data_IF_420490643094
#
_entry.id   IF_420490643094
#
_cell.length_a   1.000
_cell.length_b   1.000
_cell.length_c   1.000
_cell.angle_alpha   90.00
_cell.angle_beta   90.00
_cell.angle_gamma   90.00
#
_symmetry.space_group_name_H-M   'P 1'
#
loop_
_entity.id
_entity.type
_entity.pdbx_description
1 polymer ?
#
# COMPACT_ATOMS: atom_id res chain seq x y z
N UNK A 1 -22.91 2.85 -6.58
CA UNK A 1 -21.48 3.05 -5.92
C UNK A 1 -20.95 1.98 -4.63
N UNK A 2 -19.81 1.94 -4.62
CA UNK A 2 -19.23 1.43 -3.43
C UNK A 2 -20.07 0.78 -2.40
N UNK A 3 -20.16 -0.11 -1.48
CA UNK A 3 -20.75 -0.15 0.08
C UNK A 3 -20.20 1.07 0.78
N UNK A 4 -18.57 1.16 0.80
CA UNK A 4 -17.92 2.04 1.60
C UNK A 4 -18.13 3.67 1.35
N UNK A 5 -18.67 4.01 0.12
CA UNK A 5 -18.95 5.39 -0.80
C UNK A 5 -20.37 5.17 -0.26
N UNK A 6 -21.43 4.91 -0.07
CA UNK A 6 -22.62 4.44 0.06
C UNK A 6 -22.83 4.99 1.92
N UNK A 7 -21.65 4.88 2.52
CA UNK A 7 -22.18 4.82 4.16
C UNK A 7 -21.11 6.18 4.35
N UNK A 8 -20.72 7.37 3.21
CA UNK A 8 -20.73 8.02 3.44
C UNK A 8 -21.71 9.60 3.39
N UNK A 9 -21.50 10.63 3.51
CA UNK A 9 -22.05 11.70 3.09
C UNK A 9 -23.04 12.09 1.97
N UNK A 10 -23.64 12.79 1.84
CA UNK A 10 -24.10 12.91 0.64
C UNK A 10 -23.06 13.61 -0.60
N UNK A 11 -22.80 14.71 0.08
CA UNK A 11 -21.38 15.47 -0.99
C UNK A 11 -20.37 14.61 -1.18
N UNK A 12 -19.76 13.62 -0.15
CA UNK A 12 -18.94 12.87 -0.87
C UNK A 12 -19.45 11.67 -2.23
N UNK A 13 -20.57 11.14 -1.86
CA UNK A 13 -21.36 10.04 -2.80
C UNK A 13 -21.43 11.02 -4.13
N UNK A 14 -21.59 12.12 -4.24
CA UNK A 14 -22.28 13.15 -5.25
C UNK A 14 -20.77 13.29 -6.15
N UNK A 15 -19.55 13.56 -5.47
CA UNK A 15 -18.19 13.90 -5.42
C UNK A 15 -17.96 12.67 -6.44
N UNK A 16 -18.11 11.41 -5.81
CA UNK A 16 -17.80 9.78 -6.27
C UNK A 16 -18.29 9.88 -8.02
N UNK A 17 -19.28 9.97 -7.69
CA UNK A 17 -20.47 10.07 -9.27
C UNK A 17 -20.02 11.46 -10.49
N UNK A 18 -19.51 12.25 -10.07
CA UNK A 18 -19.05 13.42 -10.79
C UNK A 18 -17.28 12.39 -11.14
N UNK A 19 -16.95 11.94 -10.43
CA UNK A 19 -15.35 11.48 -10.90
C UNK A 19 -15.81 10.13 -11.87
N UNK A 20 -16.48 10.00 -11.81
CA UNK A 20 -16.91 8.34 -12.39
C UNK A 20 -17.43 8.83 -13.78
N UNK A 21 -18.35 9.60 -14.16
CA UNK A 21 -18.54 10.36 -15.10
C UNK A 21 -17.63 11.08 -16.06
N UNK A 22 -16.81 11.93 -15.45
CA UNK A 22 -15.40 12.69 -15.98
C UNK A 22 -14.49 11.17 -16.43
N UNK A 23 -15.00 9.98 -16.08
CA UNK A 23 -13.37 9.12 -17.01
C UNK A 23 -13.19 8.78 -16.04
N UNK A 24 -13.01 7.19 -15.81
CA UNK A 24 -12.48 6.33 -14.45
C UNK A 24 -10.77 6.34 -14.82
N UNK A 25 -10.05 6.63 -13.96
CA UNK A 25 -9.13 6.17 -13.43
C UNK A 25 -9.36 4.51 -12.70
N UNK A 26 -7.81 3.87 -13.13
CA UNK A 26 -8.36 2.85 -12.14
C UNK A 26 -7.36 2.78 -11.01
N UNK A 27 -7.66 3.08 -10.01
CA UNK A 27 -6.97 3.26 -8.56
C UNK A 27 -7.11 1.51 -8.38
N UNK A 28 -5.48 1.88 -8.30
CA UNK A 28 -4.83 0.32 -7.68
C UNK A 28 -4.11 0.86 -6.17
N UNK A 29 -4.69 0.42 -4.70
CA UNK A 29 -4.20 0.79 -4.01
C UNK A 29 -4.90 -0.75 -3.19
N UNK A 30 -3.43 -0.87 -2.09
CA UNK A 30 -3.91 -1.83 -1.50
C UNK A 30 -3.17 -1.71 -0.16
N UNK A 31 -3.94 -1.52 0.93
CA UNK A 31 -2.93 -1.88 2.69
C UNK A 31 -2.87 -3.40 2.51
N UNK A 32 -1.35 -3.67 3.19
CA UNK A 32 -0.95 -4.82 3.53
C UNK A 32 -0.18 -4.51 4.86
N UNK A 33 -0.84 -5.82 5.72
CA UNK A 33 -0.13 -5.95 7.30
C UNK A 33 0.45 -7.34 7.06
N UNK A 34 1.60 -7.20 7.88
CA UNK A 34 2.16 -8.21 7.96
C UNK A 34 2.19 -8.76 9.44
N UNK A 35 1.60 -9.64 10.27
CA UNK A 35 1.69 -9.77 11.42
C UNK A 35 2.24 -10.99 12.13
N UNK A 36 2.78 -11.44 13.33
CA UNK A 36 3.26 -12.73 13.47
C UNK A 36 3.96 -12.28 15.06
N UNK A 37 4.20 -13.25 15.41
CA UNK A 37 5.28 -13.57 17.03
C UNK A 37 6.53 -12.71 16.62
N UNK A 38 7.31 -11.99 18.58
CA UNK A 38 7.93 -11.49 17.83
C UNK A 38 9.53 -12.19 17.65
N UNK A 39 10.51 -11.82 16.35
CA UNK A 39 11.43 -12.08 16.19
C UNK A 39 11.71 -13.10 15.18
N UNK A 40 10.22 -13.37 14.52
CA UNK A 40 9.61 -14.17 13.32
C UNK A 40 10.34 -13.49 11.58
N UNK A 41 10.97 -12.15 11.58
CA UNK A 41 11.60 -11.66 10.39
C UNK A 41 10.45 -10.55 9.85
N UNK A 42 9.06 -10.28 10.22
CA UNK A 42 8.69 -9.68 10.24
C UNK A 42 8.68 -8.12 9.60
N UNK A 43 9.30 -7.52 10.20
CA UNK A 43 10.65 -5.81 9.77
C UNK A 43 11.78 -6.44 8.44
N UNK A 44 12.07 -7.86 8.63
CA UNK A 44 12.60 -8.55 7.48
C UNK A 44 12.26 -8.39 6.48
N UNK A 45 11.11 -9.29 5.94
CA UNK A 45 10.48 -9.30 5.39
C UNK A 45 9.74 -7.47 4.44
N UNK A 46 8.95 -7.13 5.32
CA UNK A 46 8.73 -5.85 5.30
C UNK A 46 9.38 -4.73 3.97
N UNK A 47 10.88 -4.97 4.60
CA UNK A 47 11.82 -4.21 4.19
C UNK A 47 12.55 -5.10 3.02
N UNK A 48 12.31 -6.06 2.51
CA UNK A 48 12.62 -6.92 1.56
C UNK A 48 11.32 -6.22 0.46
N UNK A 49 10.53 -6.53 0.80
CA UNK A 49 9.14 -6.07 0.06
C UNK A 49 9.66 -4.43 -0.66
N UNK A 50 9.62 -3.51 0.16
CA UNK A 50 10.13 -2.36 0.07
C UNK A 50 11.49 -2.30 -1.21
N UNK A 51 12.54 -3.09 -0.81
CA UNK A 51 13.56 -3.14 -2.01
C UNK A 51 14.67 -2.66 -1.30
N UNK A 52 14.47 -2.15 0.02
CA UNK A 52 15.45 -1.98 1.62
C UNK A 52 16.85 -2.83 1.22
N UNK A 53 18.49 -2.57 1.25
CA UNK A 53 18.99 -3.14 2.12
C UNK A 53 18.77 -3.58 3.25
N UNK A 54 18.87 -5.21 3.42
CA UNK A 54 18.85 -5.87 4.82
C UNK A 54 19.87 -6.43 4.85
N UNK A 55 20.92 -5.40 5.37
CA UNK A 55 22.03 -5.10 6.54
C UNK A 55 22.04 -6.54 7.36
N UNK A 56 23.01 -7.73 7.17
CA UNK A 56 23.08 -8.96 8.10
C UNK A 56 22.92 -8.57 9.70
N UNK A 57 22.91 -7.36 10.36
CA UNK A 57 22.87 -6.65 11.29
C UNK A 57 21.37 -6.92 11.95
N UNK A 58 21.73 -7.72 13.63
CA UNK A 58 20.10 -7.81 13.81
C UNK A 58 19.14 -7.07 14.09
N UNK A 59 18.25 -6.82 13.38
CA UNK A 59 17.11 -5.45 13.33
C UNK A 59 16.61 -5.81 14.99
N UNK A 60 16.73 -4.42 15.68
CA UNK A 60 16.05 -4.32 17.22
C UNK A 60 14.51 -4.72 16.63
N UNK A 61 13.59 -5.85 17.89
CA UNK A 61 12.77 -5.77 17.48
C UNK A 61 11.68 -4.16 17.38
N UNK A 62 10.82 -4.68 16.80
CA UNK A 62 9.80 -3.68 16.53
C UNK A 62 8.72 -3.63 17.84
N UNK A 63 8.89 -2.68 18.50
CA UNK A 63 8.00 -2.33 19.45
C UNK A 63 6.85 -1.72 19.35
N UNK A 64 5.77 -2.47 19.14
CA UNK A 64 4.56 -1.50 18.43
C UNK A 64 4.07 -1.51 17.33
N UNK A 65 3.22 -0.49 16.39
CA UNK A 65 2.92 -0.57 14.82
C UNK A 65 4.07 0.39 13.95
N UNK A 66 4.51 -0.32 13.20
CA UNK A 66 5.66 -0.07 12.05
C UNK A 66 4.89 0.31 10.97
N UNK A 67 4.58 1.55 10.48
CA UNK A 67 3.79 1.98 9.36
C UNK A 67 4.36 2.22 8.24
N UNK A 68 4.24 1.58 7.03
CA UNK A 68 5.47 1.91 6.09
C UNK A 68 4.34 2.51 4.72
N UNK A 69 4.30 4.04 4.60
CA UNK A 69 3.04 4.02 3.30
C UNK A 69 4.15 4.05 2.20
N UNK A 70 4.04 3.10 1.18
CA UNK A 70 5.10 3.39 0.11
C UNK A 70 3.64 3.10 -1.40
N UNK A 71 4.03 4.28 -2.14
CA UNK A 71 3.60 4.06 -3.10
C UNK A 71 4.70 3.51 -4.94
N UNK A 72 3.95 2.46 -4.82
CA UNK A 72 4.56 1.33 -5.99
C UNK A 72 3.60 1.76 -7.87
N UNK A 73 4.38 2.03 -7.88
CA UNK A 73 3.89 1.50 -9.54
C UNK A 73 4.22 0.32 -10.31
N UNK A 74 3.07 -0.16 -10.53
CA UNK A 74 3.56 -1.63 -11.21
C UNK A 74 3.20 -2.00 -12.88
N UNK A 75 3.48 -1.41 -14.02
CA UNK A 75 3.42 -1.96 -14.82
C UNK A 75 2.33 -3.14 -15.03
N UNK A 76 1.33 -2.92 -15.84
CA UNK A 76 0.75 -4.23 -16.05
C UNK A 76 0.40 -5.13 -17.06
N UNK A 77 1.11 -4.59 -18.00
CA UNK A 77 1.34 -5.56 -19.34
C UNK A 77 2.69 -5.85 -18.92
N UNK A 78 3.75 -5.94 -18.49
CA UNK A 78 4.55 -6.10 -18.04
C UNK A 78 4.56 -6.63 -16.84
N UNK A 79 4.13 -6.27 -15.92
CA UNK A 79 4.27 -6.84 -14.18
C UNK A 79 5.48 -6.65 -13.54
N UNK A 80 6.38 -5.88 -14.43
CA UNK A 80 7.02 -4.94 -13.49
C UNK A 80 7.05 -3.80 -12.79
N UNK A 81 7.95 -3.71 -11.53
CA UNK A 81 8.01 -2.90 -11.35
C UNK A 81 8.33 -1.48 -11.65
N UNK A 82 7.68 -0.30 -11.41
CA UNK A 82 8.25 1.31 -12.40
C UNK A 82 9.17 1.68 -11.70
N UNK A 83 10.57 1.67 -11.48
CA UNK A 83 11.23 2.22 -10.86
C UNK A 83 11.33 3.85 -11.03
N UNK A 84 10.66 4.59 -10.45
CA UNK A 84 10.95 6.00 -10.45
C UNK A 84 12.15 6.01 -9.73
N UNK A 85 13.50 6.90 -10.62
CA UNK A 85 14.71 7.03 -10.15
C UNK A 85 14.79 7.75 -8.95
N UNK A 86 15.68 8.16 -7.92
CA UNK A 86 15.65 9.07 -7.17
C UNK A 86 16.23 10.58 -7.64
#
# INVERSE_FOLDING_TARGET
LPPEICRMDKVSQNLFREALEAGKEKVYHIRLMVVGHLGVGKTTLTKRILGENVNEEPHVSTEGIEVHPRCVKIDLDTKEWIVEGI
#
